data_IF_698191955435
#
_entry.id   IF_698191955435
#
_cell.length_a   1.000
_cell.length_b   1.000
_cell.length_c   1.000
_cell.angle_alpha   90.00
_cell.angle_beta   90.00
_cell.angle_gamma   90.00
#
_symmetry.space_group_name_H-M   'P 1'
#
loop_
_entity.id
_entity.type
_entity.pdbx_description
1 polymer ?
#
# COMPACT_ATOMS: atom_id res chain seq x y z
N UNK A 1 20.89 -52.73 -33.79
CA UNK A 1 22.46 -53.22 -34.19
C UNK A 1 23.34 -52.78 -33.90
N UNK A 2 24.43 -53.44 -33.14
CA UNK A 2 25.66 -53.59 -32.27
C UNK A 2 26.17 -52.13 -32.02
N UNK A 3 26.33 -51.78 -30.70
CA UNK A 3 27.81 -52.60 -29.95
C UNK A 3 28.90 -52.47 -30.73
N UNK A 4 29.72 -52.01 -29.79
CA UNK A 4 30.97 -52.53 -29.72
C UNK A 4 32.16 -51.41 -28.79
N UNK A 5 32.60 -52.78 -27.67
CA UNK A 5 33.28 -52.14 -26.13
C UNK A 5 34.67 -51.40 -26.30
N UNK A 6 34.95 -50.93 -25.29
CA UNK A 6 36.53 -50.95 -24.87
C UNK A 6 37.67 -50.85 -25.37
N UNK A 7 38.42 -49.95 -24.86
CA UNK A 7 39.84 -50.26 -24.35
C UNK A 7 40.61 -49.25 -23.35
N UNK A 8 41.14 -49.77 -22.26
CA UNK A 8 41.38 -48.79 -20.95
C UNK A 8 42.90 -48.12 -21.68
N UNK A 9 43.29 -47.05 -20.87
CA UNK A 9 44.44 -46.69 -20.12
C UNK A 9 44.86 -46.02 -18.82
N UNK A 10 45.18 -46.34 -18.33
CA UNK A 10 45.29 -46.07 -16.47
C UNK A 10 46.18 -44.77 -17.17
N UNK A 11 45.97 -43.89 -15.76
CA UNK A 11 47.24 -42.80 -15.67
C UNK A 11 46.27 -42.06 -14.13
N UNK A 12 46.51 -41.94 -13.10
CA UNK A 12 46.63 -41.48 -11.68
C UNK A 12 47.20 -39.79 -12.03
N UNK A 13 47.11 -39.31 -11.02
CA UNK A 13 45.89 -38.51 -10.05
C UNK A 13 46.45 -37.17 -10.68
N UNK A 14 45.69 -36.44 -11.38
CA UNK A 14 46.05 -34.70 -11.03
C UNK A 14 45.27 -33.73 -10.04
N UNK A 15 45.60 -33.73 -9.15
CA UNK A 15 44.84 -32.64 -7.97
C UNK A 15 43.93 -31.65 -8.72
N UNK A 16 42.66 -32.07 -7.91
CA UNK A 16 41.93 -30.91 -8.55
C UNK A 16 41.89 -29.95 -7.85
N UNK A 17 41.97 -28.60 -8.39
CA UNK A 17 42.07 -27.46 -7.60
C UNK A 17 40.76 -27.13 -7.37
N UNK A 18 40.21 -27.01 -6.08
CA UNK A 18 38.97 -26.15 -5.82
C UNK A 18 38.92 -24.87 -6.71
N UNK A 19 37.91 -24.94 -7.46
CA UNK A 19 37.32 -24.04 -8.37
C UNK A 19 36.04 -23.29 -6.90
N UNK A 20 36.52 -21.84 -6.72
CA UNK A 20 35.73 -20.98 -5.54
C UNK A 20 34.22 -20.98 -6.04
N UNK A 21 33.33 -21.36 -5.86
CA UNK A 21 32.15 -20.37 -6.61
C UNK A 21 31.57 -19.30 -5.90
N UNK A 22 30.91 -18.68 -6.77
CA UNK A 22 30.06 -17.06 -6.01
C UNK A 22 28.64 -17.63 -5.81
N UNK A 23 27.85 -17.25 -4.70
CA UNK A 23 27.11 -17.34 -4.25
C UNK A 23 25.58 -15.98 -3.66
N UNK A 24 24.63 -16.23 -4.12
CA UNK A 24 24.05 -15.14 -3.57
C UNK A 24 23.34 -15.50 -2.65
N UNK A 25 23.48 -15.07 -1.22
CA UNK A 25 22.84 -15.59 -0.37
C UNK A 25 20.95 -14.99 -0.52
N UNK A 26 20.65 -13.80 -1.07
CA UNK A 26 19.41 -13.22 -1.31
C UNK A 26 18.68 -13.97 -2.10
N UNK A 27 19.07 -14.42 -2.75
CA UNK A 27 18.48 -15.78 -3.91
C UNK A 27 18.56 -16.86 -3.41
N UNK A 28 18.91 -17.06 -2.63
CA UNK A 28 20.01 -19.21 -2.58
C UNK A 28 20.32 -19.88 -3.53
N UNK A 29 20.87 -19.24 -4.10
CA UNK A 29 21.00 -19.89 -5.97
C UNK A 29 22.42 -19.52 -6.01
N UNK A 30 23.10 -19.96 -7.07
CA UNK A 30 24.70 -20.02 -7.80
C UNK A 30 23.89 -19.13 -8.79
N UNK A 31 24.18 -17.67 -8.88
CA UNK A 31 23.58 -16.72 -9.83
C UNK A 31 23.75 -16.84 -11.10
N UNK A 32 23.24 -17.45 -11.99
CA UNK A 32 23.39 -17.52 -13.87
C UNK A 32 24.12 -16.57 -14.83
N UNK A 33 23.95 -15.39 -14.21
CA UNK A 33 24.49 -14.31 -14.76
C UNK A 33 24.68 -13.44 -13.80
N UNK A 34 26.27 -12.27 -13.96
CA UNK A 34 26.53 -11.56 -13.57
C UNK A 34 26.63 -10.55 -13.27
N UNK A 35 26.67 -9.40 -13.29
CA UNK A 35 26.86 -7.76 -13.37
C UNK A 35 28.65 -8.05 -14.45
N UNK A 36 28.54 -6.93 -15.33
CA UNK A 36 29.94 -6.62 -15.73
C UNK A 36 31.30 -6.97 -14.89
N UNK A 37 31.49 -6.23 -13.44
CA UNK A 37 32.71 -6.48 -12.67
C UNK A 37 32.05 -7.61 -12.00
N UNK A 38 31.71 -9.01 -12.31
CA UNK A 38 31.80 -10.18 -11.32
C UNK A 38 31.53 -10.55 -9.78
N UNK A 39 31.45 -9.44 -9.43
CA UNK A 39 30.73 -8.72 -8.18
C UNK A 39 29.51 -9.26 -7.53
N UNK A 40 28.40 -8.90 -8.42
CA UNK A 40 26.72 -8.57 -7.88
C UNK A 40 25.68 -9.47 -8.91
N UNK A 41 25.22 -10.13 -8.03
CA UNK A 41 23.96 -10.46 -8.38
C UNK A 41 23.22 -9.94 -9.15
N UNK A 42 23.23 -10.08 -10.78
CA UNK A 42 21.67 -9.14 -11.55
C UNK A 42 20.32 -9.31 -11.37
N UNK A 43 19.98 -10.09 -10.64
CA UNK A 43 18.08 -10.30 -10.10
C UNK A 43 18.24 -9.11 -9.04
N UNK A 44 19.06 -9.32 -7.71
CA UNK A 44 18.52 -8.72 -6.65
C UNK A 44 19.62 -7.59 -6.09
N UNK A 45 20.56 -7.44 -7.15
CA UNK A 45 21.57 -6.27 -7.01
C UNK A 45 22.85 -6.38 -5.82
N UNK A 46 22.98 -7.71 -4.76
CA UNK A 46 23.18 -8.07 -3.86
C UNK A 46 25.00 -8.31 -4.07
N UNK A 47 25.92 -8.08 -3.54
CA UNK A 47 27.41 -8.53 -3.57
C UNK A 47 27.69 -10.14 -3.55
N UNK A 48 28.15 -10.58 -3.90
CA UNK A 48 28.40 -12.04 -4.23
C UNK A 48 29.16 -12.80 -3.46
N UNK A 49 29.18 -13.53 -2.44
CA UNK A 49 30.11 -14.44 -1.56
C UNK A 49 30.87 -15.88 -2.27
N UNK A 50 32.36 -15.76 -1.60
CA UNK A 50 32.85 -17.28 -2.04
C UNK A 50 32.24 -18.14 -1.18
N UNK A 51 32.08 -18.90 -1.58
CA UNK A 51 31.72 -20.31 -0.69
C UNK A 51 32.98 -21.17 -1.42
N UNK A 52 33.53 -21.92 -0.14
CA UNK A 52 34.36 -22.69 -0.28
C UNK A 52 33.75 -24.24 -0.01
N UNK A 53 34.14 -25.38 -0.99
CA UNK A 53 33.37 -26.92 -0.82
C UNK A 53 33.41 -27.27 0.44
N UNK A 54 32.53 -27.58 1.03
CA UNK A 54 32.49 -28.42 2.46
C UNK A 54 32.84 -29.61 1.74
N UNK A 55 33.88 -30.38 1.42
CA UNK A 55 33.86 -31.64 1.48
C UNK A 55 33.93 -32.23 3.22
N UNK A 56 32.93 -33.04 3.53
CA UNK A 56 33.05 -34.06 4.38
C UNK A 56 31.62 -33.72 5.04
N UNK A 57 31.09 -35.32 4.98
CA UNK A 57 29.31 -35.37 5.86
C UNK A 57 30.27 -35.47 6.97
N UNK A 58 29.73 -34.13 7.71
CA UNK A 58 29.57 -34.21 8.90
C UNK A 58 28.31 -34.29 9.51
N UNK A 59 27.82 -35.52 9.65
CA UNK A 59 26.86 -36.13 10.73
C UNK A 59 26.27 -34.84 11.60
N UNK A 60 25.66 -34.10 11.45
CA UNK A 60 24.64 -33.29 12.58
C UNK A 60 24.86 -34.71 13.84
N UNK A 61 24.79 -34.29 15.01
CA UNK A 61 24.56 -35.27 16.15
C UNK A 61 23.20 -35.04 16.43
N UNK A 62 22.69 -36.45 15.43
CA UNK A 62 21.12 -37.33 15.19
C UNK A 62 21.00 -37.25 16.71
N UNK A 63 20.00 -36.54 17.20
CA UNK A 63 19.73 -36.80 18.23
C UNK A 63 18.46 -38.26 18.39
N UNK A 64 19.84 -38.67 19.37
CA UNK A 64 19.15 -40.26 19.19
C UNK A 64 18.39 -39.91 20.82
N UNK A 65 17.19 -40.36 20.31
CA UNK A 65 16.28 -40.64 21.73
C UNK A 65 16.62 -41.96 22.31
N UNK A 66 17.64 -41.99 23.10
CA UNK A 66 17.51 -43.16 24.24
C UNK A 66 16.47 -42.90 25.08
N UNK A 67 15.57 -43.51 25.49
CA UNK A 67 14.24 -43.54 26.05
C UNK A 67 14.90 -43.63 27.63
N UNK A 68 15.20 -42.10 28.25
CA UNK A 68 15.05 -41.98 29.44
C UNK A 68 13.97 -40.50 29.63
N UNK A 69 12.91 -40.48 30.69
CA UNK A 69 11.88 -39.35 30.65
C UNK A 69 12.92 -38.37 31.11
N UNK A 70 12.69 -37.27 29.97
CA UNK A 70 12.77 -35.86 30.06
C UNK A 70 12.34 -35.10 31.13
N UNK A 71 13.08 -34.79 32.38
CA UNK A 71 12.86 -34.35 33.46
C UNK A 71 12.73 -32.96 32.71
N UNK A 72 11.46 -32.35 33.57
CA UNK A 72 10.70 -31.24 33.43
C UNK A 72 11.94 -30.11 33.26
N UNK A 73 12.54 -29.71 34.32
CA UNK A 73 13.53 -28.88 34.20
C UNK A 73 14.88 -28.70 33.20
N UNK A 74 14.80 -29.77 32.05
CA UNK A 74 15.75 -30.13 31.32
C UNK A 74 15.23 -29.30 29.87
N UNK A 75 13.74 -29.71 29.64
CA UNK A 75 12.98 -29.16 28.92
C UNK A 75 12.86 -27.84 28.71
N UNK A 76 12.58 -27.36 30.34
CA UNK A 76 12.90 -25.68 30.26
C UNK A 76 13.93 -25.32 30.22
N UNK A 77 15.01 -25.84 30.44
CA UNK A 77 16.54 -25.28 30.03
C UNK A 77 16.82 -25.68 28.39
N UNK A 78 16.37 -26.58 27.67
CA UNK A 78 16.30 -26.55 26.34
C UNK A 78 14.94 -25.31 25.99
N UNK A 79 13.64 -25.25 26.28
CA UNK A 79 12.58 -24.15 25.49
C UNK A 79 13.75 -22.90 25.94
N UNK A 80 14.41 -22.50 26.69
CA UNK A 80 14.65 -21.44 27.10
C UNK A 80 16.22 -20.80 26.49
N UNK A 81 16.81 -21.87 26.09
CA UNK A 81 17.94 -21.72 24.85
C UNK A 81 17.63 -21.74 23.94
N UNK A 82 16.41 -22.42 23.23
CA UNK A 82 15.68 -22.24 22.25
C UNK A 82 15.06 -21.05 22.05
N UNK A 83 14.37 -20.08 23.13
CA UNK A 83 14.05 -19.11 23.40
C UNK A 83 15.27 -17.75 23.42
N UNK A 84 16.31 -18.48 23.67
CA UNK A 84 17.89 -17.72 23.83
C UNK A 84 18.08 -17.45 21.74
N UNK A 85 18.12 -17.79 21.22
CA UNK A 85 18.88 -18.45 20.11
C UNK A 85 17.80 -18.43 18.83
N UNK A 86 15.96 -18.16 19.40
CA UNK A 86 15.57 -17.32 18.99
C UNK A 86 14.99 -15.76 19.08
N UNK A 87 15.68 -15.68 20.77
CA UNK A 87 15.57 -14.13 21.12
C UNK A 87 16.22 -13.18 21.00
N UNK A 88 17.62 -13.67 20.31
CA UNK A 88 18.76 -12.73 19.95
C UNK A 88 18.22 -12.60 18.84
N UNK A 89 17.37 -12.85 17.92
CA UNK A 89 17.10 -11.98 16.79
C UNK A 89 15.37 -11.70 16.57
N UNK A 90 14.74 -11.65 17.61
CA UNK A 90 13.28 -10.68 17.32
C UNK A 90 13.30 -9.52 17.27
N UNK A 91 14.25 -8.93 17.86
CA UNK A 91 15.03 -7.70 17.73
C UNK A 91 16.54 -6.97 17.33
N UNK A 92 16.49 -8.38 16.04
CA UNK A 92 17.39 -7.82 15.19
C UNK A 92 18.87 -6.86 15.61
N UNK A 93 20.04 -8.35 15.53
CA UNK A 93 21.22 -7.29 15.54
C UNK A 93 21.48 -6.43 14.72
N UNK A 94 22.18 -5.43 15.44
CA UNK A 94 23.12 -3.92 14.82
C UNK A 94 22.32 -3.40 13.58
N UNK A 95 21.73 -4.23 12.60
CA UNK A 95 20.99 -3.34 11.09
C UNK A 95 19.81 -3.81 10.97
N UNK A 96 19.09 -4.67 11.99
CA UNK A 96 17.96 -5.25 11.33
C UNK A 96 16.62 -4.80 12.81
N UNK A 97 17.15 -4.30 13.62
CA UNK A 97 15.72 -4.87 15.10
C UNK A 97 15.00 -3.59 14.44
N UNK A 98 13.63 -4.16 14.64
CA UNK A 98 12.31 -3.17 14.52
C UNK A 98 12.59 -2.47 15.77
N UNK A 99 13.00 -1.43 15.70
CA UNK A 99 13.08 0.00 16.13
C UNK A 99 11.94 0.80 16.29
N UNK A 100 11.38 0.92 17.81
CA UNK A 100 10.17 1.57 17.96
C UNK A 100 10.21 3.18 16.89
N UNK A 101 8.86 3.37 16.78
CA UNK A 101 8.72 4.86 15.98
C UNK A 101 9.42 6.16 17.50
N UNK A 102 10.08 7.22 16.76
CA UNK A 102 10.27 8.09 17.85
C UNK A 102 8.84 8.61 18.02
N UNK A 103 8.60 9.02 19.46
CA UNK A 103 7.84 10.08 19.78
C UNK A 103 7.07 11.42 18.66
N UNK A 104 8.30 11.79 18.48
CA UNK A 104 8.01 13.05 17.29
C UNK A 104 7.35 12.31 16.05
N UNK A 105 7.52 11.43 15.55
CA UNK A 105 6.67 10.94 13.92
C UNK A 105 5.83 10.53 14.47
N UNK A 106 5.48 9.80 15.88
CA UNK A 106 4.01 9.34 15.93
C UNK A 106 2.76 10.38 16.16
N UNK A 107 3.53 11.23 16.79
CA UNK A 107 2.77 12.86 17.01
C UNK A 107 2.55 13.33 15.71
N UNK A 108 3.42 13.18 14.52
CA UNK A 108 3.69 13.72 13.38
C UNK A 108 2.64 13.12 12.82
N UNK A 109 2.20 12.02 12.25
CA UNK A 109 0.66 11.32 12.39
C UNK A 109 -0.38 11.88 12.46
N UNK A 110 -0.74 12.84 13.52
CA UNK A 110 -1.54 13.28 14.07
C UNK A 110 -3.01 11.82 14.39
N UNK A 111 -4.32 12.01 14.49
CA UNK A 111 -5.38 11.58 14.30
C UNK A 111 -6.39 12.16 14.04
N UNK A 112 -7.56 11.42 13.46
CA UNK A 112 -9.14 12.35 13.08
C UNK A 112 -10.02 11.43 13.09
N UNK A 113 -10.89 11.98 13.30
CA UNK A 113 -12.29 11.30 13.67
C UNK A 113 -12.89 11.02 12.05
N UNK A 114 -12.59 9.33 12.01
CA UNK A 114 -13.31 8.53 10.69
C UNK A 114 -14.95 9.91 10.60
N UNK A 115 -15.21 9.68 9.24
CA UNK A 115 -15.97 10.58 7.91
C UNK A 115 -16.30 9.91 7.21
N UNK A 116 -17.05 10.14 6.73
CA UNK A 116 -18.03 9.13 5.76
C UNK A 116 -17.23 9.00 4.35
N UNK A 117 -15.85 10.12 4.48
CA UNK A 117 -15.00 9.46 3.27
C UNK A 117 -14.23 8.52 3.88
N UNK A 118 -13.70 8.22 4.85
CA UNK A 118 -12.54 7.51 5.46
C UNK A 118 -13.01 5.87 5.80
N UNK A 119 -14.35 6.10 5.64
CA UNK A 119 -14.92 4.79 6.39
C UNK A 119 -15.69 4.05 5.05
N UNK A 120 -16.32 4.67 4.30
CA UNK A 120 -16.96 4.58 3.26
C UNK A 120 -16.01 4.13 1.60
N UNK A 121 -16.27 3.01 0.93
CA UNK A 121 -15.66 2.55 -0.01
C UNK A 121 -16.93 2.78 -1.32
N UNK A 122 -16.86 3.20 -2.11
CA UNK A 122 -17.60 3.86 -3.41
C UNK A 122 -16.96 3.31 -5.07
N UNK A 123 -17.56 2.57 -5.86
CA UNK A 123 -17.48 2.06 -6.80
C UNK A 123 -18.27 2.67 -7.89
N UNK A 124 -17.81 2.95 -8.49
CA UNK A 124 -18.37 3.44 -10.42
C UNK A 124 -18.04 2.41 -11.12
N UNK A 125 -19.54 1.85 -11.34
CA UNK A 125 -19.55 0.61 -12.19
C UNK A 125 -20.18 1.02 -13.28
N UNK A 126 -19.28 1.04 -14.89
CA UNK A 126 -20.04 1.05 -15.82
C UNK A 126 -20.33 0.23 -16.53
N UNK A 127 -21.74 0.32 -17.59
CA UNK A 127 -22.31 -0.71 -18.25
C UNK A 127 -21.41 -1.00 -19.24
N UNK A 128 -20.95 -2.21 -19.26
CA UNK A 128 -20.17 -2.40 -20.75
C UNK A 128 -18.48 -2.56 -20.40
N UNK A 129 -18.30 -1.88 -19.65
CA UNK A 129 -16.50 -2.52 -19.06
C UNK A 129 -16.16 -3.20 -17.85
N UNK A 130 -15.19 -3.95 -17.77
CA UNK A 130 -15.00 -4.98 -17.01
C UNK A 130 -14.60 -4.12 -15.72
N UNK A 131 -14.85 -4.48 -14.46
CA UNK A 131 -14.26 -3.85 -13.38
C UNK A 131 -14.79 -2.73 -12.89
N UNK A 132 -14.48 -2.11 -11.98
CA UNK A 132 -14.86 -0.95 -10.97
C UNK A 132 -13.88 0.10 -10.97
N UNK A 133 -14.26 1.28 -11.06
CA UNK A 133 -13.46 2.44 -10.71
C UNK A 133 -13.60 2.69 -9.06
N UNK A 134 -12.86 3.00 -8.42
CA UNK A 134 -12.75 3.73 -7.04
C UNK A 134 -13.34 5.13 -7.51
N UNK A 135 -13.94 5.52 -6.39
CA UNK A 135 -14.01 7.02 -5.92
C UNK A 135 -14.18 7.14 -4.66
N UNK A 136 -14.08 8.64 -4.14
CA UNK A 136 -13.72 9.08 -3.10
C UNK A 136 -15.26 9.46 -2.43
N UNK A 137 -16.32 9.65 -1.52
CA UNK A 137 -17.90 10.29 -1.36
C UNK A 137 -17.38 12.02 -0.90
N UNK A 138 -17.65 12.94 -0.85
CA UNK A 138 -17.83 14.00 -0.35
C UNK A 138 -18.40 13.88 1.05
N UNK A 139 -17.53 15.07 1.64
CA UNK A 139 -18.14 15.33 3.06
C UNK A 139 -19.32 15.59 3.25
N UNK A 140 -20.10 16.12 2.16
CA UNK A 140 -21.14 16.73 2.54
C UNK A 140 -22.21 15.95 1.20
N UNK A 141 -23.91 16.27 1.21
CA UNK A 141 -24.76 15.66 0.99
C UNK A 141 -24.34 13.99 1.27
N UNK A 142 -25.67 13.06 0.97
CA UNK A 142 -26.07 11.49 0.93
C UNK A 142 -24.81 11.27 0.19
N UNK A 143 -24.48 9.59 0.72
CA UNK A 143 -23.61 8.83 0.60
C UNK A 143 -24.98 7.51 0.05
N UNK A 144 -25.10 7.59 -0.55
CA UNK A 144 -26.41 6.86 -1.25
C UNK A 144 -26.09 6.05 -2.69
N UNK A 145 -26.63 4.89 -3.14
CA UNK A 145 -25.99 4.30 -4.24
C UNK A 145 -26.90 4.85 -5.30
N UNK A 146 -26.60 4.63 -6.42
CA UNK A 146 -27.35 5.20 -7.37
C UNK A 146 -27.31 3.97 -8.31
N UNK A 147 -28.72 3.44 -8.86
CA UNK A 147 -28.62 1.81 -9.83
C UNK A 147 -29.02 2.50 -11.03
N UNK A 148 -28.26 1.79 -11.89
CA UNK A 148 -28.18 2.12 -13.96
C UNK A 148 -29.18 3.69 -14.11
N UNK A 149 -28.34 4.25 -14.06
CA UNK A 149 -28.27 5.61 -13.85
C UNK A 149 -27.58 5.88 -15.27
N UNK A 150 -28.03 7.22 -16.39
CA UNK A 150 -27.30 7.43 -17.53
C UNK A 150 -26.30 8.29 -17.08
N UNK A 151 -25.61 8.38 -17.78
CA UNK A 151 -23.95 8.86 -17.70
C UNK A 151 -23.70 10.78 -18.69
N UNK A 152 -23.73 11.97 -17.81
CA UNK A 152 -23.79 13.12 -19.32
C UNK A 152 -22.39 13.36 -18.48
N UNK A 153 -21.85 14.08 -19.31
CA UNK A 153 -20.69 14.87 -19.26
C UNK A 153 -21.14 16.77 -19.23
N UNK A 154 -21.23 17.10 -17.99
CA UNK A 154 -21.60 19.05 -17.74
C UNK A 154 -20.79 19.75 -19.11
N UNK A 155 -21.93 20.07 -19.55
CA UNK A 155 -21.03 21.72 -20.36
C UNK A 155 -21.45 23.24 -19.75
N UNK A 156 -20.66 23.93 -19.55
CA UNK A 156 -19.30 23.45 -19.16
C UNK A 156 -18.70 22.47 -18.30
N UNK A 157 -17.62 22.71 -18.88
CA UNK A 157 -17.27 21.13 -18.25
C UNK A 157 -16.72 21.15 -16.58
N UNK A 158 -16.16 22.49 -16.28
CA UNK A 158 -16.16 22.44 -15.03
C UNK A 158 -17.45 22.70 -14.07
N UNK A 159 -18.08 23.14 -14.67
CA UNK A 159 -19.75 23.56 -14.08
C UNK A 159 -19.64 24.86 -13.13
N UNK A 160 -18.71 25.65 -13.60
CA UNK A 160 -18.71 26.85 -12.54
C UNK A 160 -19.53 28.19 -13.47
N UNK A 161 -20.21 28.01 -14.61
CA UNK A 161 -21.14 28.59 -15.06
C UNK A 161 -22.64 27.71 -15.19
N UNK A 162 -23.53 28.33 -15.67
CA UNK A 162 -24.69 27.80 -15.33
C UNK A 162 -24.52 26.61 -16.61
N UNK A 163 -25.21 25.28 -16.80
CA UNK A 163 -25.16 24.40 -17.74
C UNK A 163 -25.82 25.06 -19.18
N UNK A 164 -25.20 24.82 -20.32
CA UNK A 164 -25.51 24.56 -21.74
C UNK A 164 -26.68 23.57 -22.12
N UNK A 165 -26.52 22.08 -21.25
CA UNK A 165 -26.63 20.88 -21.43
C UNK A 165 -27.82 20.59 -20.15
N UNK A 166 -28.62 21.98 -19.66
CA UNK A 166 -29.40 21.58 -18.36
C UNK A 166 -30.33 20.89 -18.79
N UNK A 167 -30.97 20.89 -19.66
CA UNK A 167 -32.30 20.03 -20.36
C UNK A 167 -32.25 18.56 -19.95
N UNK A 168 -30.45 18.08 -19.96
CA UNK A 168 -30.50 16.32 -20.07
C UNK A 168 -29.96 16.29 -18.61
N UNK A 169 -30.04 16.72 -17.84
CA UNK A 169 -29.73 16.38 -16.59
C UNK A 169 -29.90 15.75 -15.45
N UNK A 170 -31.51 15.76 -15.87
CA UNK A 170 -32.32 15.47 -15.36
C UNK A 170 -32.57 13.91 -14.98
N UNK A 171 -32.44 12.72 -13.33
CA UNK A 171 -32.04 11.70 -12.73
C UNK A 171 -30.92 10.86 -13.81
N UNK A 172 -29.72 11.84 -14.22
CA UNK A 172 -28.49 11.36 -14.85
C UNK A 172 -27.60 11.64 -13.51
N UNK A 173 -26.20 10.83 -13.73
CA UNK A 173 -25.12 11.10 -13.46
C UNK A 173 -24.27 12.48 -13.95
N UNK A 174 -24.09 13.10 -13.21
CA UNK A 174 -23.32 14.39 -13.95
C UNK A 174 -21.96 14.32 -13.86
N UNK A 175 -21.16 13.97 -14.58
CA UNK A 175 -19.61 14.59 -14.73
C UNK A 175 -18.92 15.80 -14.52
N UNK A 176 -18.28 16.31 -14.33
CA UNK A 176 -17.79 17.42 -14.02
C UNK A 176 -16.17 17.24 -13.76
N UNK A 177 -15.18 18.94 -13.83
CA UNK A 177 -14.47 18.72 -13.58
C UNK A 177 -13.56 19.64 -12.33
N UNK A 178 -13.32 18.89 -11.66
CA UNK A 178 -12.57 20.13 -10.41
C UNK A 178 -11.54 21.34 -10.69
N UNK A 179 -12.06 22.62 -9.92
CA UNK A 179 -11.85 23.70 -10.46
C UNK A 179 -12.87 24.94 -11.01
N UNK A 180 -12.59 26.06 -11.07
CA UNK A 180 -13.61 27.48 -11.26
C UNK A 180 -14.87 27.46 -10.04
N UNK A 181 -15.11 26.74 -9.39
CA UNK A 181 -15.78 26.92 -8.21
C UNK A 181 -15.85 26.06 -7.02
N UNK A 182 -16.34 26.38 -5.94
CA UNK A 182 -17.12 25.29 -5.00
C UNK A 182 -17.05 24.25 -4.79
N UNK A 183 -16.61 23.01 -4.82
CA UNK A 183 -17.29 21.56 -5.02
C UNK A 183 -19.02 21.71 -4.62
N UNK A 184 -19.27 22.32 -3.13
CA UNK A 184 -20.65 22.05 -2.96
C UNK A 184 -21.46 22.55 -3.93
N UNK A 185 -21.20 24.36 -4.48
CA UNK A 185 -21.48 25.29 -5.44
C UNK A 185 -21.97 24.63 -7.02
N UNK A 186 -21.00 23.69 -7.05
CA UNK A 186 -21.00 22.96 -8.35
C UNK A 186 -22.18 21.79 -8.59
N UNK A 187 -22.64 21.04 -7.52
CA UNK A 187 -23.37 20.03 -7.06
C UNK A 187 -24.32 20.49 -7.02
N UNK A 188 -24.68 21.59 -6.33
CA UNK A 188 -25.98 22.76 -6.01
C UNK A 188 -26.72 22.99 -7.03
N UNK A 189 -25.72 23.25 -8.45
CA UNK A 189 -26.02 23.35 -9.47
C UNK A 189 -26.53 22.36 -10.71
N UNK A 190 -26.18 20.87 -9.87
CA UNK A 190 -26.34 20.20 -10.96
C UNK A 190 -27.70 19.38 -10.02
N UNK A 191 -27.95 19.67 -8.99
CA UNK A 191 -29.12 19.22 -8.33
C UNK A 191 -30.09 20.34 -8.68
N UNK A 192 -30.07 21.80 -9.01
CA UNK A 192 -30.63 22.17 -9.52
C UNK A 192 -31.50 22.15 -10.80
N UNK A 193 -30.65 21.44 -11.62
CA UNK A 193 -31.07 20.65 -12.91
C UNK A 193 -31.65 19.28 -12.82
N UNK A 194 -31.75 18.81 -11.42
CA UNK A 194 -32.16 17.53 -11.27
C UNK A 194 -31.39 16.59 -11.36
N UNK A 195 -30.31 16.82 -11.59
CA UNK A 195 -29.29 15.25 -11.31
C UNK A 195 -29.29 14.55 -10.58
N UNK A 196 -29.15 13.16 -10.69
CA UNK A 196 -29.12 12.04 -9.70
C UNK A 196 -28.23 11.88 -8.64
N UNK A 197 -27.04 12.21 -9.45
CA UNK A 197 -25.56 12.53 -8.52
C UNK A 197 -24.91 13.25 -9.58
N UNK A 198 -23.53 13.36 -8.74
CA UNK A 198 -22.45 14.15 -8.99
C UNK A 198 -20.68 13.00 -9.25
N UNK A 199 -20.12 12.89 -10.50
CA UNK A 199 -18.77 12.63 -9.83
C UNK A 199 -17.98 13.49 -10.70
N UNK A 200 -17.24 14.29 -9.69
CA UNK A 200 -16.29 15.12 -9.96
C UNK A 200 -14.81 14.55 -10.44
N UNK A 201 -13.75 14.50 -11.39
CA UNK A 201 -13.17 14.20 -12.05
C UNK A 201 -11.68 15.20 -11.52
N UNK A 202 -10.39 14.83 -10.34
CA UNK A 202 -9.85 15.11 -10.58
C UNK A 202 -8.74 16.17 -11.58
N UNK A 203 -8.01 17.08 -11.30
CA UNK A 203 -7.23 17.60 -12.42
C UNK A 203 -5.95 17.21 -12.48
N UNK A 204 -5.04 16.91 -11.13
CA UNK A 204 -3.95 16.53 -10.68
C UNK A 204 -3.91 15.05 -10.28
N UNK A 205 -2.48 14.71 -10.50
CA UNK A 205 -2.35 12.82 -10.73
C UNK A 205 -1.84 12.99 -9.29
N UNK A 206 -2.57 12.84 -8.37
CA UNK A 206 -2.70 12.29 -6.61
C UNK A 206 -3.77 11.88 -6.35
N UNK A 207 -3.66 11.27 -5.57
CA UNK A 207 -4.60 10.46 -4.72
C UNK A 207 -5.77 11.18 -4.15
N UNK A 208 -7.02 10.84 -4.56
CA UNK A 208 -8.02 11.53 -4.75
C UNK A 208 -8.59 12.11 -2.85
N UNK A 209 -8.78 13.53 -2.95
CA UNK A 209 -8.67 14.08 -1.46
C UNK A 209 -10.30 14.10 -1.08
N UNK A 210 -10.78 13.98 0.01
CA UNK A 210 -12.23 14.07 0.30
C UNK A 210 -12.99 15.23 0.20
N UNK A 211 -13.53 15.46 -0.59
CA UNK A 211 -14.27 16.89 -1.09
C UNK A 211 -14.81 17.34 0.52
N UNK A 212 -14.52 18.54 1.18
CA UNK A 212 -14.82 19.58 2.01
C UNK A 212 -15.45 20.54 1.89
N UNK A 213 -16.41 20.98 2.33
CA UNK A 213 -17.18 22.42 1.81
C UNK A 213 -16.57 23.25 3.09
N UNK A 214 -15.68 24.20 2.39
CA UNK A 214 -15.04 25.32 2.88
C UNK A 214 -15.91 26.67 2.62
N UNK A 215 -17.14 26.54 2.95
CA UNK A 215 -17.80 28.05 2.41
C UNK A 215 -19.25 27.54 3.50
N UNK A 216 -19.64 26.47 3.89
CA UNK A 216 -20.82 26.52 4.42
C UNK A 216 -22.26 26.15 3.68
N UNK A 217 -22.08 26.24 2.15
CA UNK A 217 -22.74 26.21 1.26
C UNK A 217 -23.32 25.06 0.81
N UNK A 218 -22.97 23.89 1.49
CA UNK A 218 -23.08 22.36 1.01
C UNK A 218 -24.26 21.79 2.30
N UNK A 219 -25.01 22.82 3.02
CA UNK A 219 -26.27 22.49 3.82
C UNK A 219 -27.26 22.30 3.10
N UNK A 220 -27.41 22.31 1.84
CA UNK A 220 -28.85 22.28 0.58
C UNK A 220 -28.34 21.03 -0.02
N UNK A 221 -27.43 20.56 0.23
CA UNK A 221 -26.70 19.44 -0.90
C UNK A 221 -27.58 18.46 -0.53
N UNK A 222 -28.52 17.40 -1.38
CA UNK A 222 -29.30 16.69 -1.20
C UNK A 222 -29.44 15.55 -2.10
N UNK A 223 -28.07 15.39 -3.15
CA UNK A 223 -27.78 14.57 -4.44
C UNK A 223 -25.79 14.05 -3.83
N UNK A 224 -25.66 12.34 -4.30
CA UNK A 224 -24.50 12.13 -3.42
C UNK A 224 -23.43 13.33 -4.30
N UNK A 225 -22.20 13.05 -4.02
CA UNK A 225 -21.25 13.74 -4.84
C UNK A 225 -19.83 12.79 -4.48
N UNK A 226 -19.27 12.62 -5.69
CA UNK A 226 -18.19 11.56 -5.26
C UNK A 226 -16.52 12.62 -6.23
N UNK A 227 -15.72 12.15 -5.82
CA UNK A 227 -14.39 12.20 -6.74
C UNK A 227 -14.03 11.14 -7.66
N UNK A 228 -13.72 11.12 -8.37
CA UNK A 228 -12.59 10.72 -8.83
C UNK A 228 -11.74 10.52 -9.86
N UNK A 229 -10.00 9.94 -9.33
CA UNK A 229 -8.82 10.35 -10.15
C UNK A 229 -8.74 11.30 -11.23
N UNK A 230 -7.65 11.79 -11.40
CA UNK A 230 -7.61 12.12 -12.86
C UNK A 230 -6.79 10.95 -13.89
N UNK A 231 -6.20 10.20 -13.71
CA UNK A 231 -6.06 8.99 -14.26
C UNK A 231 -7.21 8.15 -14.51
N UNK A 232 -8.18 7.81 -13.72
CA UNK A 232 -9.42 7.13 -14.32
C UNK A 232 -10.45 8.07 -14.98
N UNK A 233 -10.68 8.88 -14.49
CA UNK A 233 -11.24 10.38 -14.68
C UNK A 233 -11.15 10.17 -16.51
N UNK A 234 -9.58 10.83 -16.72
CA UNK A 234 -9.31 11.09 -17.78
C UNK A 234 -9.87 9.70 -18.95
N UNK A 235 -9.68 8.54 -19.26
CA UNK A 235 -10.23 7.41 -19.75
C UNK A 235 -11.88 7.30 -19.60
N UNK A 236 -12.57 7.96 -18.21
CA UNK A 236 -13.63 7.65 -18.51
C UNK A 236 -14.15 8.67 -19.11
N UNK A 237 -14.16 10.05 -19.30
CA UNK A 237 -14.54 11.02 -20.21
C UNK A 237 -14.26 10.78 -21.62
N UNK A 238 -13.00 10.28 -21.97
CA UNK A 238 -12.83 9.01 -23.21
C UNK A 238 -13.31 8.56 -24.00
N UNK A 239 -14.18 7.52 -23.14
CA UNK A 239 -14.86 6.47 -23.08
C UNK A 239 -16.54 6.94 -23.42
N UNK A 240 -16.93 8.16 -22.64
CA UNK A 240 -18.15 8.71 -22.63
C UNK A 240 -18.38 9.71 -24.23
N UNK A 241 -16.95 10.67 -24.15
CA UNK A 241 -16.96 10.53 -25.74
C UNK A 241 -17.00 10.10 -27.00
N UNK A 242 -16.64 8.98 -26.82
CA UNK A 242 -16.23 7.91 -28.15
C UNK A 242 -17.32 7.48 -28.21
N UNK A 243 -18.63 7.25 -27.50
CA UNK A 243 -19.93 7.06 -27.12
C UNK A 243 -20.92 7.75 -28.30
N UNK A 244 -21.32 7.73 -29.42
CA UNK A 244 -21.82 8.79 -30.30
C UNK A 244 -23.26 8.22 -30.32
N UNK A 245 -23.58 9.27 -29.54
CA UNK A 245 -25.20 9.26 -29.19
C UNK A 245 -25.98 7.97 -28.00
N UNK A 246 -24.53 7.28 -28.12
CA UNK A 246 -25.44 5.85 -26.84
C UNK A 246 -25.65 6.03 -25.30
N UNK A 247 -26.41 6.13 -24.98
CA UNK A 247 -26.78 6.32 -23.33
C UNK A 247 -25.91 5.37 -22.81
N UNK A 248 -24.82 5.58 -21.91
CA UNK A 248 -23.66 5.11 -21.12
C UNK A 248 -24.55 5.07 -19.78
N UNK A 249 -24.73 3.87 -19.02
CA UNK A 249 -25.32 3.77 -17.73
C UNK A 249 -24.36 3.17 -17.22
N UNK A 250 -24.25 3.87 -15.46
CA UNK A 250 -23.71 3.48 -14.81
C UNK A 250 -24.30 2.83 -12.99
N UNK A 251 -23.69 2.09 -12.76
CA UNK A 251 -23.82 2.03 -11.30
C UNK A 251 -23.12 2.72 -10.32
N UNK A 252 -23.52 3.40 -8.93
CA UNK A 252 -22.58 4.03 -7.98
C UNK A 252 -22.91 2.72 -7.02
N UNK A 253 -22.13 1.74 -6.66
CA UNK A 253 -22.00 0.89 -5.46
C UNK A 253 -21.57 1.37 -4.07
N UNK A 254 -22.03 1.83 -2.85
CA UNK A 254 -21.68 2.49 -2.05
C UNK A 254 -21.27 1.01 -0.71
N UNK A 255 -20.21 0.62 -0.44
CA UNK A 255 -20.00 -0.39 0.58
C UNK A 255 -19.68 0.62 1.69
N UNK A 256 -20.94 0.36 2.50
CA UNK A 256 -20.49 1.02 4.05
C UNK A 256 -19.35 -0.18 4.57
N UNK A 257 -18.78 0.08 5.63
CA UNK A 257 -18.09 -0.81 6.85
C UNK A 257 -16.89 -1.63 5.91
N UNK A 258 -16.44 -0.85 4.50
CA UNK A 258 -15.37 -1.28 3.61
C UNK A 258 -14.42 -1.01 4.30
N UNK A 259 -14.06 -0.16 5.03
CA UNK A 259 -12.80 -0.45 6.02
C UNK A 259 -12.57 -1.13 7.46
N UNK A 260 -11.54 -2.28 7.64
CA UNK A 260 -11.03 -2.37 8.28
C UNK A 260 -10.46 -2.54 9.21
N UNK A 261 -9.37 -2.17 10.11
CA UNK A 261 -8.31 -2.30 10.84
C UNK A 261 -7.48 -3.53 10.80
N UNK A 262 -7.03 -3.48 10.07
CA UNK A 262 -6.22 -5.09 9.60
C UNK A 262 -5.04 -5.28 10.83
N UNK A 263 -4.91 -4.50 12.25
CA UNK A 263 -4.48 -4.86 13.55
C UNK A 263 -4.91 -6.04 13.88
N UNK A 264 -6.48 -5.39 14.14
CA UNK A 264 -7.93 -5.90 15.43
C UNK A 264 -9.02 -7.19 14.69
N UNK A 265 -8.45 -6.12 13.72
CA UNK A 265 -9.90 -7.08 12.35
C UNK A 265 -11.24 -6.43 12.37
N UNK A 266 -11.36 -5.13 13.12
CA UNK A 266 -12.48 -4.37 13.64
C UNK A 266 -12.88 -3.32 12.71
N UNK A 267 -14.18 -3.03 11.77
CA UNK A 267 -14.44 -2.22 11.30
C UNK A 267 -14.01 -0.64 12.57
N UNK A 268 -13.59 0.12 11.40
CA UNK A 268 -13.17 1.52 11.28
C UNK A 268 -14.72 2.61 11.23
N UNK A 269 -15.41 2.33 11.79
CA UNK A 269 -17.06 3.17 12.36
C UNK A 269 -17.13 4.71 12.02
N UNK A 270 -17.66 5.56 11.22
CA UNK A 270 -17.67 6.85 11.47
C UNK A 270 -17.86 7.29 12.84
N UNK A 271 -17.09 8.14 13.25
CA UNK A 271 -17.09 8.83 15.26
C UNK A 271 -16.21 7.99 15.23
N UNK A 272 -15.05 6.72 15.12
CA UNK A 272 -14.17 6.57 15.58
C UNK A 272 -12.83 7.26 15.40
N UNK A 273 -11.61 7.08 15.95
CA UNK A 273 -10.73 7.90 16.36
C UNK A 273 -9.58 7.03 15.46
N UNK A 274 -9.16 7.80 14.25
CA UNK A 274 -8.07 6.49 13.37
C UNK A 274 -6.95 7.75 13.09
N UNK A 275 -5.92 6.55 12.50
CA UNK A 275 -4.82 7.60 12.19
C UNK A 275 -4.04 6.80 10.45
N UNK A 276 -4.21 8.06 9.90
CA UNK A 276 -3.24 7.28 8.44
C UNK A 276 -1.75 7.84 8.89
N UNK A 277 -1.25 6.75 8.37
CA UNK A 277 0.27 6.33 7.80
C UNK A 277 0.82 7.77 6.57
N UNK A 278 1.90 7.74 6.59
CA UNK A 278 2.19 8.64 5.07
C UNK A 278 2.00 8.19 3.83
N UNK A 279 2.00 6.78 3.56
CA UNK A 279 1.65 5.71 2.54
C UNK A 279 0.25 5.58 2.75
N UNK A 280 -0.69 6.64 3.25
CA UNK A 280 -1.78 6.57 3.22
C UNK A 280 -2.77 5.35 3.85
N UNK A 281 -2.22 4.60 4.25
CA UNK A 281 -3.06 3.62 4.97
C UNK A 281 -3.42 3.73 6.64
N UNK A 282 -4.59 3.60 6.67
CA UNK A 282 -5.38 3.61 7.53
C UNK A 282 -5.38 2.73 8.59
N UNK A 283 -5.51 2.94 9.96
CA UNK A 283 -6.11 2.33 11.15
C UNK A 283 -6.59 2.88 12.98
N UNK A 284 -7.09 2.25 13.54
CA UNK A 284 -7.33 2.59 14.19
C UNK A 284 -6.44 3.43 15.34
N UNK A 285 -6.49 4.60 15.83
CA UNK A 285 -5.70 4.87 16.85
C UNK A 285 -4.98 4.70 17.62
N UNK A 286 -5.78 3.64 18.32
CA UNK A 286 -4.91 2.93 19.48
C UNK A 286 -4.34 1.33 18.97
N UNK A 287 -4.81 1.17 18.04
CA UNK A 287 -3.86 -0.25 17.22
C UNK A 287 -2.80 0.21 16.75
N UNK A 288 -2.72 1.37 16.33
CA UNK A 288 -1.28 1.68 15.35
C UNK A 288 -0.22 2.24 16.12
N UNK A 289 -0.83 3.34 17.40
CA UNK A 289 -0.01 3.23 18.90
C UNK A 289 1.11 2.23 18.96
N UNK A 290 0.05 1.29 19.35
CA UNK A 290 0.55 0.16 19.84
C UNK A 290 1.58 -0.51 19.06
N UNK A 291 1.18 -0.50 17.67
CA UNK A 291 2.29 -1.23 16.66
C UNK A 291 3.37 -0.44 16.17
N UNK A 292 3.27 1.10 16.79
CA UNK A 292 4.44 1.69 16.45
C UNK A 292 5.33 2.08 17.49
N UNK A 293 4.96 1.07 19.01
CA UNK A 293 5.61 1.15 20.43
C UNK A 293 6.65 0.02 20.19
N UNK A 294 6.04 -1.00 19.08
CA UNK A 294 7.38 -2.07 18.83
C UNK A 294 7.95 -1.74 17.83
N UNK A 295 7.91 -1.23 16.46
CA UNK A 295 7.82 -1.16 15.02
C UNK A 295 7.92 0.44 14.78
N UNK A 296 8.23 0.25 13.81
CA UNK A 296 8.20 2.04 13.18
C UNK A 296 8.10 2.06 11.54
N UNK A 297 7.22 0.56 10.99
CA UNK A 297 6.63 0.42 9.88
C UNK A 297 5.01 0.29 9.57
N UNK A 298 4.60 0.53 8.48
CA UNK A 298 3.23 0.54 8.48
C UNK A 298 2.55 -0.81 8.43
N UNK A 299 1.98 -1.62 9.25
CA UNK A 299 1.19 -3.03 8.95
C UNK A 299 1.38 -3.57 7.70
N UNK A 300 0.93 -2.91 6.56
CA UNK A 300 0.40 -3.10 5.30
C UNK A 300 1.34 -3.47 4.06
N UNK A 301 2.13 -2.15 4.30
CA UNK A 301 3.48 -1.95 3.01
C UNK A 301 4.71 -1.92 3.76
N UNK A 302 4.59 -1.71 4.80
CA UNK A 302 5.70 -1.69 5.26
C UNK A 302 6.73 -0.27 5.10
N UNK A 303 6.33 0.76 4.67
CA UNK A 303 6.54 1.83 4.82
C UNK A 303 7.35 2.81 5.84
N UNK A 304 8.25 2.82 6.30
CA UNK A 304 8.83 3.44 7.74
C UNK A 304 8.59 4.59 7.81
N UNK A 305 8.57 5.00 9.15
CA UNK A 305 8.28 6.37 9.76
C UNK A 305 9.46 7.13 10.65
N UNK A 306 10.35 7.49 11.06
CA UNK A 306 11.67 8.10 11.56
C UNK A 306 11.57 7.62 13.24
N UNK A 307 12.96 6.31 13.39
CA UNK A 307 12.87 5.74 14.63
C UNK A 307 13.18 6.79 16.13
N UNK A 308 13.34 5.71 16.93
CA UNK A 308 13.60 6.44 18.44
C UNK A 308 14.76 6.34 18.06
N UNK A 309 15.67 7.46 18.38
CA UNK A 309 17.27 6.87 18.90
C UNK A 309 17.87 6.24 19.78
N UNK A 310 18.55 5.48 19.22
CA UNK A 310 19.20 4.62 20.92
C UNK A 310 20.12 5.64 21.41
N UNK A 311 20.19 5.76 22.66
CA UNK A 311 20.91 6.79 23.45
C UNK A 311 22.18 5.36 23.91
N UNK A 312 22.75 4.56 23.26
CA UNK A 312 23.52 3.62 23.38
C UNK A 312 24.58 4.39 22.39
N UNK A 313 26.08 4.62 23.13
CA UNK A 313 26.88 5.79 22.73
C UNK A 313 27.41 4.55 20.97
N UNK A 314 27.47 5.82 19.76
CA UNK A 314 28.80 6.31 19.24
C UNK A 314 28.70 7.69 18.45
N UNK A 315 29.58 8.49 19.05
CA UNK A 315 29.80 9.01 18.02
C UNK A 315 30.47 9.21 17.18
N UNK A 316 29.95 8.65 16.03
CA UNK A 316 30.13 8.80 14.46
C UNK A 316 29.12 9.00 13.23
N UNK A 317 29.47 10.87 12.95
CA UNK A 317 28.38 11.20 12.08
C UNK A 317 28.66 10.19 11.00
N UNK A 318 27.37 9.49 10.23
CA UNK A 318 27.26 9.34 8.86
C UNK A 318 26.48 10.17 8.56
N UNK A 319 26.82 11.16 7.31
CA UNK A 319 25.52 11.91 6.75
C UNK A 319 25.06 11.54 5.75
N UNK A 320 25.30 9.41 5.53
CA UNK A 320 23.94 9.40 4.56
C UNK A 320 22.74 8.66 5.29
N UNK A 321 22.60 9.20 6.48
CA UNK A 321 20.89 8.83 7.06
C UNK A 321 20.16 9.81 6.92
N UNK A 322 20.68 11.21 6.73
CA UNK A 322 19.62 12.48 7.05
C UNK A 322 19.28 12.49 5.53
N UNK A 323 19.86 12.01 4.17
CA UNK A 323 19.17 12.50 2.77
C UNK A 323 17.98 11.44 2.14
N UNK A 324 17.62 10.35 3.27
CA UNK A 324 16.61 9.67 2.93
C UNK A 324 15.42 10.05 3.88
N UNK A 325 15.70 11.08 5.04
CA UNK A 325 14.31 11.38 6.23
C UNK A 325 14.07 12.65 5.44
N UNK A 326 14.39 13.99 4.70
CA UNK A 326 13.83 14.35 4.67
C UNK A 326 13.05 15.16 3.11
N UNK A 327 12.17 14.22 3.16
CA UNK A 327 10.66 14.08 2.77
C UNK A 327 10.07 14.80 3.88
N UNK A 328 10.22 16.16 3.55
CA UNK A 328 9.32 16.77 4.21
C UNK A 328 8.18 16.78 4.03
N UNK A 329 6.98 16.10 4.10
CA UNK A 329 5.53 16.37 4.68
C UNK A 329 5.03 17.13 5.00
N UNK A 330 5.62 17.71 5.63
CA UNK A 330 4.91 18.79 6.90
C UNK A 330 4.19 20.02 5.60
N UNK A 331 5.04 19.80 4.41
CA UNK A 331 4.36 20.99 3.39
C UNK A 331 3.10 20.64 2.64
N UNK A 332 2.59 19.16 3.10
CA UNK A 332 1.56 18.35 2.06
C UNK A 332 0.53 18.99 2.92
N UNK A 333 0.52 19.22 4.28
CA UNK A 333 -0.95 19.47 5.20
C UNK A 333 -1.09 20.76 5.70
N UNK A 334 -0.51 21.68 4.92
CA UNK A 334 -0.66 23.70 4.91
C UNK A 334 -1.65 23.71 3.93
#
# INVERSE_FOLDING_TARGET
>A
MASFDDLAFVGSPTTAATAMELFCRDCDEVPQAMTNDGKRCLVCGCELELQQPTSTEQSSPGFVLNGSEMNVQELQTMVMRLLDHIGEDWNGGTTGARRPASDKAVKNLGSFVADQASTIEVAVIVKGIKGEVIAIPGNFGPCEPLEERNVIIAEPFDGAKPFENANEMKDKIVVMARGGCTFARKVLRAQAEGAAGVIIIQTVDVWPYTMTDSTGESKDVKIPAFMMSAKHGKGFIEYLRGKCNESVLADIAVRKDARECVICQVEMSIGMKVTRMPCQHMFHTACLHEWLRIGNSCPICRVEIAAKRSTYNSSSSSQNAQQRGDFAWNEWFS
#
